data_IF_168164384021
#
_entry.id   IF_168164384021
#
_cell.length_a   1.000
_cell.length_b   1.000
_cell.length_c   1.000
_cell.angle_alpha   90.00
_cell.angle_beta   90.00
_cell.angle_gamma   90.00
#
_symmetry.space_group_name_H-M   'P 1'
#
loop_
_entity.id
_entity.type
_entity.pdbx_description
1 polymer ?
#
# COMPACT_ATOMS: atom_id res chain seq x y z
N UNK A 1 -43.79 54.65 -7.35
CA UNK A 1 -42.71 54.42 -8.54
C UNK A 1 -41.85 53.05 -7.77
N UNK A 2 -42.01 51.45 -9.30
CA UNK A 2 -41.25 50.53 -8.18
C UNK A 2 -39.91 50.87 -9.34
N UNK A 3 -38.89 50.56 -8.73
CA UNK A 3 -38.09 50.73 -9.26
C UNK A 3 -37.73 49.48 -9.37
N UNK A 4 -37.80 48.74 -11.17
CA UNK A 4 -37.26 47.19 -11.56
C UNK A 4 -35.83 47.08 -11.42
N UNK A 5 -35.83 45.84 -10.10
CA UNK A 5 -34.27 45.69 -9.92
C UNK A 5 -34.42 44.42 -11.24
N UNK A 6 -33.61 45.03 -12.65
CA UNK A 6 -33.03 43.71 -13.34
C UNK A 6 -32.13 42.71 -12.82
N UNK A 7 -32.85 41.85 -12.50
CA UNK A 7 -32.34 40.53 -12.01
C UNK A 7 -31.25 39.92 -13.38
N UNK A 8 -30.27 40.34 -13.29
CA UNK A 8 -28.97 40.14 -14.11
C UNK A 8 -28.36 38.51 -13.81
N UNK A 9 -28.79 37.62 -14.17
CA UNK A 9 -28.78 36.27 -14.01
C UNK A 9 -27.02 35.45 -14.54
N UNK A 10 -26.37 35.79 -13.34
CA UNK A 10 -25.61 35.06 -13.80
C UNK A 10 -24.90 33.81 -13.69
N UNK A 11 -24.04 33.12 -13.84
CA UNK A 11 -24.41 32.11 -13.78
C UNK A 11 -24.03 31.41 -12.64
N UNK A 12 -24.72 29.91 -12.32
CA UNK A 12 -24.83 29.52 -10.84
C UNK A 12 -22.98 29.18 -10.66
N UNK A 13 -21.71 28.81 -11.20
CA UNK A 13 -20.67 28.36 -11.51
C UNK A 13 -19.85 30.11 -10.88
N UNK A 14 -20.38 31.04 -11.21
CA UNK A 14 -20.08 32.25 -10.56
C UNK A 14 -20.52 32.19 -9.46
N UNK A 15 -21.55 32.36 -9.03
CA UNK A 15 -21.97 32.48 -7.61
C UNK A 15 -21.55 31.11 -6.27
N UNK A 16 -21.00 30.04 -7.32
CA UNK A 16 -20.47 28.83 -6.75
C UNK A 16 -19.12 29.58 -5.92
N UNK A 17 -18.27 29.82 -7.24
CA UNK A 17 -16.69 30.48 -7.30
C UNK A 17 -16.68 31.73 -6.02
N UNK A 18 -17.93 32.30 -5.49
CA UNK A 18 -17.67 34.06 -4.68
C UNK A 18 -18.14 33.29 -3.60
N UNK A 19 -19.03 32.16 -3.19
CA UNK A 19 -19.17 31.31 -2.20
C UNK A 19 -17.79 30.95 -1.31
N UNK A 20 -17.23 30.19 -2.07
CA UNK A 20 -15.77 29.61 -1.95
C UNK A 20 -14.47 30.64 -1.69
N UNK A 21 -14.69 31.58 -2.18
CA UNK A 21 -14.23 32.79 -1.91
C UNK A 21 -14.23 33.45 -0.44
N UNK A 22 -15.31 33.08 -0.16
CA UNK A 22 -16.44 34.48 1.25
C UNK A 22 -16.52 35.66 0.33
N UNK A 23 -16.59 35.99 -0.24
CA UNK A 23 -16.97 37.54 -0.82
C UNK A 23 -18.24 38.11 -0.33
N UNK A 24 -19.02 36.93 0.23
CA UNK A 24 -20.51 37.75 0.56
C UNK A 24 -20.78 38.00 2.04
N UNK A 25 -19.63 37.85 2.20
CA UNK A 25 -19.16 37.89 3.62
C UNK A 25 -18.98 39.42 4.09
N UNK A 26 -19.60 39.75 5.43
CA UNK A 26 -19.38 41.55 5.87
C UNK A 26 -17.48 41.27 6.25
N UNK A 27 -16.66 42.40 5.59
CA UNK A 27 -15.28 42.17 6.06
C UNK A 27 -14.96 42.05 7.38
N UNK A 28 -15.48 42.25 8.37
CA UNK A 28 -15.07 41.42 9.74
C UNK A 28 -15.14 39.95 10.00
N UNK A 29 -16.09 39.29 9.15
CA UNK A 29 -16.52 37.86 9.23
C UNK A 29 -16.02 36.98 8.18
N UNK A 30 -14.98 38.17 6.86
CA UNK A 30 -14.29 37.52 6.09
C UNK A 30 -13.35 37.14 6.99
N UNK A 31 -12.41 37.86 7.08
CA UNK A 31 -11.29 37.62 7.74
C UNK A 31 -11.21 36.77 9.05
N UNK A 32 -11.80 36.39 9.77
CA UNK A 32 -11.90 35.23 10.30
C UNK A 32 -12.51 34.11 9.94
N UNK A 33 -13.05 33.84 8.49
CA UNK A 33 -12.74 32.61 7.62
C UNK A 33 -12.33 32.35 7.03
N UNK A 34 -11.08 33.65 6.37
CA UNK A 34 -10.09 33.45 6.02
C UNK A 34 -8.96 32.92 6.75
N UNK A 35 -8.66 33.53 7.98
CA UNK A 35 -7.79 32.96 9.28
C UNK A 35 -8.17 31.64 9.51
N UNK A 36 -9.70 31.23 9.47
CA UNK A 36 -10.15 29.82 10.11
C UNK A 36 -9.72 28.50 8.86
N UNK A 37 -9.82 28.85 7.61
CA UNK A 37 -9.63 28.07 6.31
C UNK A 37 -8.12 28.61 6.43
N UNK A 38 -7.13 29.40 6.67
CA UNK A 38 -5.47 29.34 6.53
C UNK A 38 -4.98 28.82 8.06
N UNK A 39 -5.87 28.46 9.19
CA UNK A 39 -5.24 27.54 9.73
C UNK A 39 -5.93 25.74 9.99
N UNK A 40 -6.91 26.22 9.48
CA UNK A 40 -8.12 24.71 9.35
C UNK A 40 -6.90 23.88 7.96
N UNK A 41 -6.27 24.40 7.14
CA UNK A 41 -5.64 23.79 6.04
C UNK A 41 -3.80 23.27 5.77
N UNK A 42 -3.62 23.69 6.73
CA UNK A 42 -2.24 22.81 6.90
C UNK A 42 -2.42 21.15 7.15
N UNK A 43 -2.75 20.12 6.21
CA UNK A 43 -2.03 19.31 6.24
C UNK A 43 -0.64 18.95 6.19
N UNK A 44 -0.25 17.88 6.96
CA UNK A 44 0.78 17.58 7.42
C UNK A 44 1.07 16.76 6.56
N UNK A 45 2.76 17.02 6.38
CA UNK A 45 3.09 16.57 5.34
C UNK A 45 4.77 16.15 6.07
N UNK A 46 5.20 14.63 6.29
CA UNK A 46 6.08 14.57 7.09
C UNK A 46 7.30 14.72 6.10
N UNK A 47 8.23 14.94 7.18
CA UNK A 47 10.07 15.52 6.64
C UNK A 47 10.98 14.03 6.67
N UNK A 48 11.44 13.68 5.86
CA UNK A 48 12.55 12.20 5.36
C UNK A 48 12.86 12.05 7.10
N UNK A 49 13.55 12.99 8.06
CA UNK A 49 14.26 13.09 8.94
C UNK A 49 13.53 12.66 10.23
N UNK A 50 12.36 12.66 10.09
CA UNK A 50 11.01 12.41 11.14
C UNK A 50 10.20 11.04 10.91
N UNK A 51 10.82 10.50 9.75
CA UNK A 51 10.48 8.99 9.48
C UNK A 51 11.34 7.82 9.59
N UNK A 52 10.93 7.31 11.01
CA UNK A 52 11.97 6.02 11.46
C UNK A 52 10.96 4.74 10.74
N UNK A 53 12.17 4.08 10.31
CA UNK A 53 11.66 2.67 9.47
C UNK A 53 11.82 1.66 10.71
N UNK A 54 11.01 0.89 10.63
CA UNK A 54 11.17 -0.51 11.90
C UNK A 54 11.57 -1.85 11.12
N UNK A 55 12.06 -2.78 11.09
CA UNK A 55 12.35 -3.70 11.01
C UNK A 55 11.15 -4.90 11.48
N UNK A 56 10.60 -5.54 10.25
CA UNK A 56 9.44 -6.66 10.73
C UNK A 56 9.96 -8.21 10.68
N UNK A 57 9.64 -8.99 10.96
CA UNK A 57 9.57 -10.38 10.49
C UNK A 57 8.02 -11.22 10.54
N UNK A 58 7.98 -11.58 9.55
CA UNK A 58 6.32 -12.31 9.31
C UNK A 58 7.20 -13.81 8.90
N UNK A 59 6.36 -14.76 9.81
CA UNK A 59 6.37 -15.90 9.26
C UNK A 59 5.00 -16.51 8.50
N UNK A 60 5.04 -17.12 7.21
CA UNK A 60 4.43 -17.18 6.05
C UNK A 60 3.36 -18.74 6.28
N UNK A 61 4.07 -19.88 7.16
CA UNK A 61 3.78 -21.04 7.51
C UNK A 61 2.38 -20.94 7.72
N UNK A 62 1.58 -21.87 6.56
CA UNK A 62 -0.09 -22.15 6.54
C UNK A 62 -0.97 -20.88 6.36
N UNK A 63 -0.41 -19.80 6.51
CA UNK A 63 -0.90 -18.66 6.37
C UNK A 63 -1.34 -17.87 4.48
N UNK A 64 -2.48 -17.43 4.30
CA UNK A 64 -3.14 -17.26 2.98
C UNK A 64 -2.04 -16.64 2.43
N UNK A 65 -1.33 -16.39 1.17
CA UNK A 65 -0.93 -15.60 0.12
C UNK A 65 -1.69 -14.13 0.19
N UNK A 66 -2.52 -14.15 -0.34
CA UNK A 66 -2.87 -12.84 -0.40
C UNK A 66 -3.33 -11.88 0.78
N UNK A 67 -3.85 -12.66 1.28
CA UNK A 67 -4.04 -11.70 2.83
C UNK A 67 -2.64 -11.62 3.48
N UNK A 68 -2.08 -11.70 3.63
CA UNK A 68 -0.77 -11.81 4.07
C UNK A 68 0.26 -10.63 3.49
N UNK A 69 0.14 -10.73 2.16
CA UNK A 69 1.14 -10.15 0.77
C UNK A 69 0.29 -8.55 0.98
N UNK A 70 -0.83 -8.63 0.91
CA UNK A 70 -1.66 -7.08 1.46
C UNK A 70 -1.45 -6.66 2.80
N UNK A 71 -1.03 -7.14 4.07
CA UNK A 71 -0.03 -6.53 5.53
C UNK A 71 1.13 -6.45 4.84
N UNK A 72 1.72 -6.93 3.99
CA UNK A 72 2.92 -6.79 3.73
C UNK A 72 3.27 -5.50 2.99
N UNK A 73 1.92 -5.35 2.05
CA UNK A 73 1.82 -4.49 0.88
C UNK A 73 2.03 -2.86 1.92
N UNK A 74 0.85 -2.87 2.54
CA UNK A 74 0.58 -1.89 3.84
C UNK A 74 1.59 -1.47 4.37
N UNK A 75 2.22 -2.43 5.46
CA UNK A 75 3.73 -1.99 5.97
C UNK A 75 4.83 -1.63 5.53
N UNK A 76 5.22 -2.40 3.79
CA UNK A 76 6.15 -1.65 2.95
C UNK A 76 5.60 -0.38 2.64
N UNK A 77 4.18 0.24 2.49
CA UNK A 77 4.13 1.57 2.26
C UNK A 77 3.79 2.33 3.06
N UNK A 78 4.33 2.14 4.88
CA UNK A 78 3.86 2.88 5.56
C UNK A 78 1.98 3.23 6.02
N UNK A 79 1.26 2.85 5.35
CA UNK A 79 0.13 2.94 5.57
C UNK A 79 -0.75 2.95 7.13
N UNK A 80 0.02 2.59 7.66
CA UNK A 80 -0.31 2.15 9.20
C UNK A 80 0.42 3.17 10.31
N UNK A 81 1.26 4.24 9.83
CA UNK A 81 2.13 4.95 10.52
C UNK A 81 0.69 6.44 10.33
N UNK A 82 0.50 6.83 11.27
CA UNK A 82 -0.66 8.48 11.24
C UNK A 82 -0.04 9.88 10.71
N UNK A 83 1.46 9.64 10.34
CA UNK A 83 2.44 10.37 9.68
C UNK A 83 2.80 9.72 8.01
N UNK A 84 1.51 9.00 7.68
CA UNK A 84 1.87 8.30 6.11
C UNK A 84 1.65 10.08 5.49
N UNK A 85 2.32 10.23 4.26
CA UNK A 85 2.22 10.75 3.10
C UNK A 85 2.55 10.06 2.26
N UNK A 86 1.91 10.74 0.47
CA UNK A 86 2.25 9.64 -0.25
C UNK A 86 3.30 10.42 -1.07
N UNK A 87 4.09 11.52 -0.54
CA UNK A 87 4.73 11.79 -1.47
C UNK A 87 6.23 11.30 -0.79
N UNK A 88 6.48 10.96 0.24
CA UNK A 88 7.42 10.08 1.27
C UNK A 88 7.59 8.54 1.20
N UNK A 89 8.32 8.24 1.56
CA UNK A 89 8.77 6.66 2.00
C UNK A 89 8.41 6.78 3.35
N UNK A 90 7.29 6.50 4.02
CA UNK A 90 7.17 6.08 5.17
C UNK A 90 7.37 4.76 5.67
N UNK A 91 7.16 3.82 4.64
CA UNK A 91 7.59 2.45 4.72
C UNK A 91 8.59 1.89 5.89
N UNK A 92 8.16 0.51 6.64
CA UNK A 92 9.01 -0.49 7.05
C UNK A 92 9.50 -1.39 5.82
N UNK A 93 10.57 -2.15 6.64
CA UNK A 93 11.63 -3.19 6.01
C UNK A 93 10.90 -4.40 6.55
N UNK A 94 10.56 -5.08 5.78
CA UNK A 94 9.96 -6.76 6.09
C UNK A 94 10.44 -7.60 5.74
N UNK A 95 10.99 -8.85 6.39
CA UNK A 95 11.55 -9.97 6.11
C UNK A 95 10.57 -11.02 5.95
N UNK A 96 10.52 -11.83 5.50
CA UNK A 96 9.24 -12.97 5.08
C UNK A 96 10.09 -14.47 5.12
N UNK A 97 9.96 -15.11 6.19
CA UNK A 97 10.50 -16.14 6.53
C UNK A 97 9.37 -17.61 6.13
N UNK A 98 10.06 -18.75 5.56
CA UNK A 98 9.05 -20.19 5.26
C UNK A 98 8.37 -19.89 4.54
N UNK A 99 9.00 -19.11 3.16
CA UNK A 99 7.83 -18.78 1.82
C UNK A 99 7.60 -19.90 0.77
N UNK A 100 8.05 -21.03 1.19
CA UNK A 100 8.06 -22.24 0.90
C UNK A 100 6.63 -22.95 1.26
N UNK A 101 6.37 -22.86 2.61
CA UNK A 101 4.65 -23.25 3.51
C UNK A 101 3.97 -21.98 3.00
N UNK A 102 3.76 -21.30 2.58
CA UNK A 102 2.48 -20.43 2.22
C UNK A 102 1.40 -21.01 1.35
N UNK A 103 0.56 -20.83 1.64
CA UNK A 103 -0.75 -21.29 1.70
C UNK A 103 -1.76 -20.55 0.49
N UNK A 104 -1.58 -21.15 -0.75
CA UNK A 104 -2.86 -21.25 -1.45
C UNK A 104 -4.39 -21.67 -1.69
N UNK A 105 -5.06 -20.46 -1.91
CA UNK A 105 -6.79 -21.24 -1.44
C UNK A 105 -7.15 -21.83 -2.94
N UNK A 106 -8.22 -23.01 -2.45
CA UNK A 106 -8.88 -23.54 -3.60
C UNK A 106 -7.88 -24.20 -5.01
N UNK A 107 -8.26 -23.98 -6.21
CA UNK A 107 -7.08 -24.98 -7.08
C UNK A 107 -6.15 -23.69 -7.68
N UNK A 108 -5.51 -22.64 -7.09
CA UNK A 108 -4.78 -21.97 -7.62
C UNK A 108 -3.18 -22.53 -7.49
N UNK A 109 -2.99 -23.29 -6.53
CA UNK A 109 -1.57 -24.00 -6.67
C UNK A 109 -1.52 -24.31 -8.07
N UNK A 110 -2.76 -25.19 -9.17
CA UNK A 110 -2.18 -25.55 -10.11
C UNK A 110 -2.26 -24.81 -11.34
N UNK A 111 -3.77 -23.92 -11.38
CA UNK A 111 -4.06 -23.03 -11.92
C UNK A 111 -3.07 -21.73 -12.04
N UNK A 112 -2.55 -21.32 -11.27
CA UNK A 112 -1.83 -19.92 -11.15
C UNK A 112 -0.77 -20.08 -11.81
N UNK A 113 -0.61 -19.54 -13.47
CA UNK A 113 0.43 -19.39 -13.86
C UNK A 113 0.96 -18.17 -14.07
N UNK A 114 2.99 -18.37 -13.53
CA UNK A 114 3.61 -16.68 -14.15
C UNK A 114 4.26 -17.30 -15.75
N UNK A 115 3.65 -15.77 -16.16
CA UNK A 115 4.25 -15.87 -17.23
C UNK A 115 5.54 -14.50 -17.40
N UNK A 116 6.44 -14.72 -18.25
CA UNK A 116 7.48 -14.03 -18.81
C UNK A 116 7.75 -14.23 -20.20
N UNK A 117 9.47 -13.30 -20.59
CA UNK A 117 9.62 -13.05 -21.67
C UNK A 117 11.01 -13.35 -22.01
N UNK A 118 11.40 -14.02 -22.86
CA UNK A 118 13.21 -13.94 -23.05
C UNK A 118 13.59 -12.93 -23.81
N UNK A 119 12.78 -12.00 -24.02
CA UNK A 119 12.99 -11.09 -25.46
C UNK A 119 13.57 -11.41 -27.10
N UNK A 120 13.04 -12.97 -27.04
CA UNK A 120 12.86 -13.54 -28.38
C UNK A 120 11.63 -13.62 -29.03
N UNK A 121 11.25 -13.59 -30.07
CA UNK A 121 9.95 -14.05 -31.20
C UNK A 121 9.83 -15.44 -30.34
N UNK A 122 8.57 -15.55 -29.96
CA UNK A 122 8.16 -16.38 -29.65
C UNK A 122 8.80 -17.36 -28.02
N UNK A 123 9.38 -16.21 -27.40
CA UNK A 123 9.81 -16.28 -26.05
C UNK A 123 9.09 -16.26 -24.90
N UNK A 124 7.88 -16.66 -24.72
CA UNK A 124 6.95 -16.67 -23.71
C UNK A 124 7.29 -17.88 -22.89
N UNK A 125 7.11 -17.79 -21.85
CA UNK A 125 7.97 -19.03 -20.68
C UNK A 125 6.34 -18.62 -19.83
N UNK A 126 6.23 -19.97 -18.94
CA UNK A 126 5.16 -19.92 -18.31
C UNK A 126 5.57 -21.04 -16.99
N UNK A 127 5.34 -21.12 -15.87
CA UNK A 127 5.24 -21.67 -14.79
C UNK A 127 4.12 -21.75 -13.75
N UNK A 128 3.78 -22.87 -13.14
CA UNK A 128 3.08 -22.76 -12.12
C UNK A 128 2.95 -22.71 -10.84
N UNK A 129 2.67 -22.33 -9.65
CA UNK A 129 2.68 -21.47 -8.68
C UNK A 129 3.43 -22.70 -8.14
N UNK A 130 2.66 -24.41 -8.60
CA UNK A 130 3.37 -25.96 -8.02
C UNK A 130 4.50 -25.54 -8.07
N UNK A 131 5.39 -25.52 -9.12
CA UNK A 131 6.58 -25.65 -9.64
C UNK A 131 7.20 -24.80 -9.04
N UNK A 132 6.76 -23.59 -8.22
CA UNK A 132 7.66 -22.66 -7.95
C UNK A 132 8.15 -22.98 -6.33
N UNK A 133 6.68 -23.25 -5.57
CA UNK A 133 6.57 -23.81 -4.18
C UNK A 133 7.62 -24.68 -3.52
N UNK A 134 7.53 -25.79 -4.93
CA UNK A 134 8.50 -27.15 -4.81
C UNK A 134 10.04 -27.15 -5.56
N UNK A 135 10.28 -25.49 -5.97
CA UNK A 135 11.71 -24.99 -6.05
C UNK A 135 12.20 -24.44 -5.04
N UNK A 136 14.16 -24.18 -5.03
CA UNK A 136 14.28 -23.12 -4.22
C UNK A 136 14.05 -21.66 -4.31
N UNK A 137 13.06 -21.56 -5.35
CA UNK A 137 12.72 -20.43 -5.72
C UNK A 137 11.25 -20.01 -5.40
N UNK A 138 10.59 -20.84 -4.15
CA UNK A 138 9.38 -20.17 -3.53
C UNK A 138 9.17 -18.97 -3.44
N UNK A 139 10.09 -18.06 -2.92
CA UNK A 139 10.24 -16.70 -2.94
C UNK A 139 9.81 -16.14 -3.61
N UNK A 140 9.68 -16.25 -4.84
CA UNK A 140 9.36 -15.66 -6.66
C UNK A 140 7.48 -15.53 -5.97
N UNK A 141 7.07 -16.42 -5.50
CA UNK A 141 5.57 -17.00 -5.64
C UNK A 141 5.09 -15.62 -4.07
N UNK A 142 6.01 -14.89 -2.96
CA UNK A 142 5.35 -13.78 -2.39
C UNK A 142 6.13 -12.69 -3.16
N UNK A 143 7.44 -12.90 -3.51
CA UNK A 143 7.68 -11.39 -4.29
C UNK A 143 6.54 -11.13 -5.16
N UNK A 144 6.53 -11.34 -6.35
CA UNK A 144 5.46 -11.40 -6.82
C UNK A 144 3.90 -10.81 -6.61
N UNK A 145 3.80 -11.60 -5.08
CA UNK A 145 2.15 -11.40 -5.16
C UNK A 145 2.37 -9.51 -4.44
N UNK A 146 3.34 -9.37 -4.11
CA UNK A 146 3.61 -8.22 -3.22
C UNK A 146 4.14 -7.12 -3.88
N UNK A 147 4.73 -7.35 -4.82
CA UNK A 147 4.85 -6.38 -6.24
C UNK A 147 3.52 -5.74 -6.87
N UNK A 148 2.86 -6.87 -7.37
CA UNK A 148 1.56 -6.19 -7.86
C UNK A 148 0.73 -5.52 -6.93
N UNK A 149 1.05 -5.39 -5.42
CA UNK A 149 0.05 -4.76 -4.74
C UNK A 149 0.75 -3.29 -4.29
N UNK A 150 2.03 -3.00 -4.79
CA UNK A 150 2.47 -1.60 -4.75
C UNK A 150 2.27 -0.77 -6.05
N UNK A 151 2.52 -0.01 -5.88
CA UNK A 151 2.80 1.19 -7.06
C UNK A 151 3.52 1.05 -7.87
N UNK A 152 3.02 1.33 -9.59
CA UNK A 152 4.62 0.51 -10.36
C UNK A 152 4.87 2.21 -10.12
N UNK A 153 5.43 3.48 -9.48
CA UNK A 153 6.16 4.22 -9.17
C UNK A 153 7.70 4.07 -9.07
N UNK A 154 8.27 4.96 -9.24
CA UNK A 154 9.99 5.02 -8.95
C UNK A 154 9.80 4.85 -7.47
N UNK A 155 9.11 5.46 -6.40
CA UNK A 155 8.95 5.01 -4.88
C UNK A 155 8.59 3.85 -4.97
N UNK A 156 7.33 3.19 -5.36
CA UNK A 156 6.86 2.09 -5.21
C UNK A 156 8.06 0.28 -5.47
N UNK A 157 8.74 0.92 -6.42
CA UNK A 157 10.03 0.16 -5.96
C UNK A 157 11.28 0.19 -5.31
N UNK A 158 11.29 1.74 -4.58
CA UNK A 158 11.95 1.82 -3.57
C UNK A 158 11.36 1.11 -2.51
N UNK A 159 10.00 1.03 -2.58
CA UNK A 159 9.10 0.33 -1.32
C UNK A 159 9.72 -1.27 -1.46
N UNK A 160 9.80 -1.95 -2.60
CA UNK A 160 9.68 -2.86 -3.09
C UNK A 160 11.01 -3.38 -2.65
N UNK A 161 12.38 -2.56 -2.60
CA UNK A 161 13.69 -3.15 -2.34
C UNK A 161 13.77 -3.67 -0.90
N UNK A 162 12.82 -2.59 0.45
CA UNK A 162 12.63 -3.29 1.53
C UNK A 162 11.71 -4.48 1.92
N UNK A 163 11.79 -5.46 0.85
CA UNK A 163 11.10 -6.36 1.29
C UNK A 163 12.40 -7.66 1.00
N UNK A 164 12.22 -8.06 1.64
CA UNK A 164 13.51 -9.42 1.92
C UNK A 164 12.43 -10.86 2.20
N UNK A 165 12.76 -11.79 1.46
CA UNK A 165 12.00 -13.08 1.22
C UNK A 165 12.91 -14.08 1.55
N UNK A 166 12.87 -15.26 2.04
CA UNK A 166 13.16 -15.78 2.55
C UNK A 166 12.55 -17.61 2.60
N UNK A 167 13.17 -18.63 2.10
CA UNK A 167 12.37 -19.66 1.73
C UNK A 167 12.37 -20.63 2.96
N UNK A 168 13.60 -20.90 3.86
CA UNK A 168 13.60 -21.50 4.79
C UNK A 168 13.44 -20.49 6.13
N UNK A 169 13.53 -20.30 7.68
CA UNK A 169 13.73 -20.08 8.78
C UNK A 169 14.70 -19.13 8.97
N UNK A 170 16.03 -19.39 8.50
CA UNK A 170 16.95 -18.75 8.41
C UNK A 170 17.22 -17.48 7.32
N UNK A 171 17.68 -16.19 8.31
CA UNK A 171 17.83 -14.81 7.41
C UNK A 171 18.89 -14.43 7.90
N UNK A 172 19.48 -13.82 6.64
CA UNK A 172 20.52 -12.82 7.62
C UNK A 172 21.05 -12.01 8.19
N UNK A 173 19.41 -11.15 8.89
CA UNK A 173 19.05 -9.80 9.23
C UNK A 173 19.07 -9.69 10.87
N UNK A 174 19.69 -10.75 11.36
CA UNK A 174 19.68 -10.95 12.78
C UNK A 174 20.34 -9.33 13.54
N UNK A 175 21.08 -8.95 12.98
CA UNK A 175 21.74 -7.46 13.49
C UNK A 175 20.61 -6.75 13.51
N UNK A 176 20.15 -6.24 12.43
CA UNK A 176 18.50 -5.26 13.00
C UNK A 176 17.59 -5.42 13.54
N UNK A 177 17.24 -6.38 14.44
CA UNK A 177 16.87 -6.95 15.56
C UNK A 177 14.90 -6.78 15.11
N UNK A 178 14.45 -7.32 13.95
CA UNK A 178 12.96 -7.36 13.26
C UNK A 178 12.61 -8.31 14.48
N UNK A 179 11.40 -7.09 14.51
CA UNK A 179 9.96 -7.74 15.65
C UNK A 179 9.46 -8.39 14.84
N UNK A 180 8.75 -9.31 15.90
CA UNK A 180 7.69 -10.36 14.90
C UNK A 180 6.36 -9.67 14.77
N UNK A 181 5.93 -10.29 13.47
CA UNK A 181 4.67 -9.74 13.59
C UNK A 181 3.79 -10.95 12.77
N UNK A 182 2.56 -11.21 13.98
CA UNK A 182 2.01 -12.51 13.68
C UNK A 182 0.52 -12.05 12.78
N UNK A 183 0.80 -12.07 11.62
CA UNK A 183 -0.06 -12.11 10.25
C UNK A 183 -1.36 -13.47 11.12
N UNK A 184 -1.19 -14.16 11.51
CA UNK A 184 -2.18 -15.31 11.74
C UNK A 184 -3.24 -14.88 12.40
N UNK A 185 -2.46 -14.31 13.61
CA UNK A 185 -3.61 -13.90 14.98
C UNK A 185 -4.50 -12.41 14.21
N UNK A 186 -3.97 -11.75 13.71
CA UNK A 186 -4.58 -10.37 13.15
C UNK A 186 -5.83 -11.05 12.82
N UNK A 187 -6.33 -11.86 11.79
CA UNK A 187 -7.71 -12.22 11.78
C UNK A 187 -7.40 -13.71 11.44
N UNK A 188 -8.62 -14.50 11.83
CA UNK A 188 -9.14 -15.67 11.86
C UNK A 188 -9.08 -16.53 10.15
N UNK A 189 -9.39 -15.85 9.39
CA UNK A 189 -9.22 -15.78 8.09
C UNK A 189 -7.95 -15.61 7.04
N UNK A 190 -7.24 -15.27 8.15
CA UNK A 190 -5.59 -15.35 7.46
C UNK A 190 -5.09 -16.97 7.48
N UNK A 191 -5.76 -17.69 8.30
CA UNK A 191 -5.32 -19.65 8.50
C UNK A 191 -6.50 -20.26 8.34
N UNK A 192 -7.30 -20.00 7.61
CA UNK A 192 -8.89 -20.50 7.23
C UNK A 192 -8.57 -20.53 5.32
N UNK A 193 -7.98 -21.76 5.27
CA UNK A 193 -7.95 -21.94 3.78
C UNK A 193 -8.54 -22.86 4.01
N UNK A 194 -10.07 -22.89 3.24
CA UNK A 194 -11.28 -24.26 3.59
C UNK A 194 -10.76 -25.59 3.51
N UNK A 195 -11.62 -26.13 5.06
CA UNK A 195 -11.54 -27.68 4.85
C UNK A 195 -11.57 -27.76 3.14
N UNK A 196 -10.93 -29.06 2.90
CA UNK A 196 -11.21 -29.60 1.17
C UNK A 196 -12.05 -30.63 1.92
#
# INVERSE_FOLDING_TARGET
EFRRVLFRSEPLWFRWRQLVRGEYLPKRSRQRYQEKVASAMKTYSAKPSEVEAKWWIIDAEGVVLGRMASIIAMRLRGKHKPMYTPNIDCGDHVVVINADKVRLTGKKREDKIYYWHTGYPGGIKARTADKYLDSPQSDVVVRKAVERMLPKTKMGREQYRKLKVYAGTEHPHEAQQPQALDVASMNDKNKRGGAA
#
